data_IF_672082143904
#
_entry.id   IF_672082143904
#
_cell.length_a   1.000
_cell.length_b   1.000
_cell.length_c   1.000
_cell.angle_alpha   90.00
_cell.angle_beta   90.00
_cell.angle_gamma   90.00
#
_symmetry.space_group_name_H-M   'P 1'
#
loop_
_entity.id
_entity.type
_entity.pdbx_description
1 polymer ?
#
# COMPACT_ATOMS: atom_id res chain seq x y z
N UNK A 1 9.05 -12.52 8.18
CA UNK A 1 10.64 -12.48 8.26
C UNK A 1 11.53 -12.13 9.61
N UNK A 2 12.02 -12.54 10.03
CA UNK A 2 12.68 -12.09 11.55
C UNK A 2 14.47 -11.58 11.11
N UNK A 3 14.81 -10.66 11.83
CA UNK A 3 16.19 -10.16 11.40
C UNK A 3 17.15 -11.40 11.57
N UNK A 4 17.11 -12.37 11.81
CA UNK A 4 17.84 -13.31 12.06
C UNK A 4 17.39 -14.30 10.57
N UNK A 5 16.58 -14.54 9.94
CA UNK A 5 16.36 -15.11 8.67
C UNK A 5 17.50 -14.51 7.36
N UNK A 6 17.78 -16.42 6.99
CA UNK A 6 18.81 -15.86 6.05
C UNK A 6 18.38 -15.44 4.93
N UNK A 7 16.97 -15.42 4.30
CA UNK A 7 16.41 -14.17 3.15
C UNK A 7 16.63 -12.65 3.48
N UNK A 8 16.77 -12.45 4.59
CA UNK A 8 17.33 -10.72 4.65
C UNK A 8 18.15 -10.63 3.62
N UNK A 9 19.62 -11.50 3.54
CA UNK A 9 20.41 -11.66 2.50
C UNK A 9 20.14 -10.94 0.98
N UNK A 10 18.88 -11.44 0.72
CA UNK A 10 18.35 -11.10 -0.69
C UNK A 10 17.54 -9.58 -0.46
N UNK A 11 17.24 -9.25 0.70
CA UNK A 11 16.40 -7.85 0.64
C UNK A 11 17.52 -6.31 0.05
N UNK A 12 17.03 -6.07 -1.62
CA UNK A 12 18.14 -5.05 -1.86
C UNK A 12 17.53 -3.94 -0.71
N UNK A 13 16.66 -3.29 -0.75
CA UNK A 13 15.69 -2.01 -0.37
C UNK A 13 16.51 -2.22 0.93
N UNK A 14 17.19 -1.24 1.67
CA UNK A 14 18.31 -0.87 2.86
C UNK A 14 16.97 -0.12 3.87
N UNK A 15 15.84 0.14 3.59
CA UNK A 15 14.78 0.57 4.37
C UNK A 15 14.21 -0.53 4.81
N UNK A 16 13.43 -1.50 4.21
CA UNK A 16 12.96 -2.64 4.30
C UNK A 16 13.58 -3.63 5.60
N UNK A 17 15.05 -3.65 4.99
CA UNK A 17 16.16 -4.37 5.85
C UNK A 17 16.09 -4.31 7.10
N UNK A 18 15.98 -2.37 7.37
CA UNK A 18 16.00 -1.37 8.58
C UNK A 18 14.92 -2.38 9.58
N UNK A 19 13.23 -2.51 8.71
CA UNK A 19 12.31 -2.33 9.38
C UNK A 19 12.24 -4.13 9.92
N UNK A 20 12.60 -5.27 8.78
CA UNK A 20 12.73 -6.30 9.50
C UNK A 20 13.84 -6.76 10.21
N UNK A 21 14.66 -5.55 11.08
CA UNK A 21 15.54 -6.32 11.83
C UNK A 21 15.30 -5.61 13.11
N UNK A 22 14.54 -4.61 12.74
CA UNK A 22 13.66 -4.09 14.12
C UNK A 22 12.31 -5.03 14.37
N UNK A 23 12.17 -6.22 13.89
CA UNK A 23 11.22 -6.79 14.08
C UNK A 23 9.43 -6.32 13.63
N UNK A 24 10.05 -5.64 12.26
CA UNK A 24 8.26 -5.10 12.17
C UNK A 24 8.21 -6.92 10.69
N UNK A 25 7.21 -6.87 10.48
CA UNK A 25 6.20 -7.78 8.92
C UNK A 25 6.06 -7.02 8.19
N UNK A 26 6.58 -8.08 6.95
CA UNK A 26 6.43 -7.46 5.95
C UNK A 26 4.79 -6.67 6.10
N UNK A 27 4.03 -7.37 6.14
CA UNK A 27 2.47 -6.02 6.77
C UNK A 27 2.32 -5.00 6.98
N UNK A 28 3.24 -5.20 7.90
CA UNK A 28 3.80 -3.71 8.91
C UNK A 28 4.20 -2.48 8.15
N UNK A 29 5.20 -3.52 7.75
CA UNK A 29 6.12 -2.22 6.31
C UNK A 29 5.20 -2.07 5.44
N UNK A 30 4.44 -2.42 4.87
CA UNK A 30 3.84 -2.01 3.31
C UNK A 30 2.49 -1.16 4.07
N UNK A 31 1.92 -1.46 5.19
CA UNK A 31 0.81 -0.17 5.60
C UNK A 31 1.39 1.00 6.25
N UNK A 32 2.96 1.45 6.60
CA UNK A 32 3.48 2.36 6.77
C UNK A 32 3.71 2.89 5.48
N UNK A 33 4.22 2.34 4.30
CA UNK A 33 4.15 2.60 3.26
C UNK A 33 2.99 2.82 2.29
N UNK A 34 2.07 2.62 2.79
CA UNK A 34 0.66 2.63 2.10
C UNK A 34 -0.01 3.86 2.59
N UNK A 35 0.23 4.28 4.17
CA UNK A 35 -0.65 5.05 4.67
C UNK A 35 0.15 6.78 4.24
N UNK A 36 1.91 6.23 3.91
CA UNK A 36 2.53 7.63 3.69
C UNK A 36 2.34 8.22 2.20
N UNK A 37 1.90 6.68 1.76
CA UNK A 37 1.47 7.05 -0.25
C UNK A 37 0.24 7.67 -0.39
N UNK A 38 -0.49 7.42 0.38
CA UNK A 38 -2.14 8.25 0.10
C UNK A 38 -1.61 9.70 0.72
N UNK A 39 -1.01 9.63 1.96
CA UNK A 39 -0.86 11.26 2.04
C UNK A 39 -0.12 11.90 1.09
N UNK A 40 0.73 11.38 1.01
CA UNK A 40 1.29 12.34 -0.38
C UNK A 40 0.63 12.50 -1.33
N UNK A 41 -0.46 11.23 -2.26
CA UNK A 41 -1.16 11.86 -3.14
C UNK A 41 -2.44 12.61 -2.68
N UNK A 42 -2.62 12.51 -1.62
CA UNK A 42 -3.78 14.00 -1.21
C UNK A 42 -3.03 15.07 -1.18
N UNK A 43 -1.90 15.06 -0.47
CA UNK A 43 -1.14 16.41 -0.80
C UNK A 43 -0.77 16.98 -2.30
N UNK A 44 0.04 15.96 -2.92
CA UNK A 44 -0.14 16.59 -4.57
C UNK A 44 -1.67 16.99 -4.95
N UNK A 45 -2.61 15.81 -4.95
CA UNK A 45 -4.00 16.45 -5.24
C UNK A 45 -4.76 18.03 -5.76
N UNK A 46 -4.12 18.14 -3.87
CA UNK A 46 -4.27 19.26 -3.23
C UNK A 46 -3.68 20.36 -3.97
N UNK A 47 -2.48 19.99 -4.28
CA UNK A 47 -1.36 21.40 -4.94
C UNK A 47 -1.58 20.97 -6.34
N UNK A 48 -1.97 20.31 -7.18
CA UNK A 48 -2.13 19.80 -8.36
C UNK A 48 -4.10 21.25 -8.68
N UNK A 49 -4.74 20.91 -7.59
CA UNK A 49 -6.09 21.97 -7.52
C UNK A 49 -5.91 23.43 -7.92
N UNK A 50 -4.26 23.70 -7.39
CA UNK A 50 -3.76 24.95 -7.05
C UNK A 50 -3.15 25.68 -8.78
N UNK A 51 -2.03 24.78 -8.65
CA UNK A 51 -0.63 24.96 -9.78
C UNK A 51 -0.95 23.03 -10.54
N UNK A 52 -1.10 23.03 -11.60
CA UNK A 52 -1.80 21.76 -12.23
C UNK A 52 0.15 21.37 -12.13
N UNK A 53 0.76 21.93 -12.59
CA UNK A 53 2.26 21.85 -12.58
C UNK A 53 2.86 21.37 -11.51
N UNK A 54 2.58 21.54 -10.25
CA UNK A 54 3.28 21.14 -9.29
C UNK A 54 3.43 19.96 -8.82
N UNK A 55 4.54 19.15 -8.52
CA UNK A 55 5.08 17.85 -8.36
C UNK A 55 5.18 16.68 -9.44
N UNK A 56 6.37 17.55 -10.52
CA UNK A 56 5.94 16.62 -11.89
C UNK A 56 6.63 15.17 -11.75
N UNK A 57 7.33 15.30 -10.91
CA UNK A 57 7.91 13.75 -10.81
C UNK A 57 7.15 12.63 -10.11
N UNK A 58 5.71 13.09 -9.55
CA UNK A 58 5.05 12.01 -8.83
C UNK A 58 4.41 11.09 -9.53
N UNK A 59 4.11 11.19 -11.01
CA UNK A 59 3.36 10.55 -11.99
C UNK A 59 2.12 11.09 -12.03
N UNK A 60 1.01 10.38 -12.58
CA UNK A 60 -0.61 10.97 -13.27
C UNK A 60 -1.21 11.02 -11.60
N UNK A 61 -0.58 9.95 -10.87
CA UNK A 61 -1.73 10.37 -9.20
C UNK A 61 -2.76 10.04 -9.31
N UNK A 62 -3.42 8.83 -10.35
CA UNK A 62 -5.06 8.30 -10.16
C UNK A 62 -4.95 7.38 -9.25
N UNK A 63 -6.49 7.33 -8.79
CA UNK A 63 -6.61 6.09 -8.01
C UNK A 63 -6.47 4.68 -8.34
N UNK A 64 -6.96 4.76 -9.57
CA UNK A 64 -5.84 3.62 -10.22
C UNK A 64 -4.49 3.27 -10.19
N UNK A 65 -3.72 4.14 -10.58
CA UNK A 65 -2.62 4.26 -10.81
C UNK A 65 -2.11 3.67 -8.63
N UNK A 66 -2.58 4.44 -7.69
CA UNK A 66 -2.45 4.19 -6.42
C UNK A 66 -2.66 2.56 -6.16
N UNK A 67 -3.92 2.36 -6.54
CA UNK A 67 -4.58 1.04 -6.32
C UNK A 67 -3.42 0.27 -6.17
N UNK A 68 -3.17 -0.12 -8.01
CA UNK A 68 -2.28 -0.83 -8.45
C UNK A 68 -0.98 -0.65 -6.99
N UNK A 69 -0.71 0.46 -6.72
CA UNK A 69 0.69 0.42 -6.03
C UNK A 69 0.54 -0.35 -4.32
N UNK A 70 -1.19 0.05 -3.87
CA UNK A 70 -0.87 -0.82 -2.88
C UNK A 70 -1.23 -1.64 -2.19
N UNK A 71 -1.82 -2.71 -3.89
CA UNK A 71 -1.76 -4.12 -3.77
C UNK A 71 -0.79 -4.69 -4.40
N UNK A 72 -0.08 -4.59 -5.16
CA UNK A 72 1.33 -4.65 -5.27
C UNK A 72 1.76 -4.71 -4.35
N UNK A 73 2.44 -3.92 -3.20
CA UNK A 73 3.52 -3.78 -2.24
C UNK A 73 2.68 -4.91 -1.00
N UNK A 74 1.12 -4.94 -0.78
CA UNK A 74 0.86 -5.80 -0.22
C UNK A 74 1.28 -7.21 -0.54
N UNK A 75 0.91 -7.91 -1.91
CA UNK A 75 1.26 -8.89 -2.25
C UNK A 75 2.70 -9.29 -2.06
N UNK A 76 3.18 -8.14 -2.07
CA UNK A 76 5.10 -8.14 -1.90
C UNK A 76 5.09 -8.69 -0.91
N UNK A 77 4.38 -8.64 0.12
CA UNK A 77 4.15 -8.14 1.47
C UNK A 77 4.02 -9.65 2.17
N UNK A 78 3.40 -10.51 1.27
CA UNK A 78 2.81 -11.91 1.41
C UNK A 78 1.59 -11.79 1.80
N UNK A 79 0.49 -11.03 1.74
CA UNK A 79 -0.69 -10.79 1.53
C UNK A 79 -1.24 -11.58 0.89
N UNK A 80 -2.47 -12.04 0.95
CA UNK A 80 -3.45 -12.76 -0.12
C UNK A 80 -4.83 -12.41 0.03
N UNK A 81 -5.20 -11.87 -1.09
CA UNK A 81 -6.55 -11.78 -1.36
C UNK A 81 -7.11 -12.95 -0.42
N UNK A 82 -8.19 -12.61 0.82
CA UNK A 82 -9.21 -13.34 1.30
C UNK A 82 -9.83 -14.13 -0.38
N UNK A 83 -9.82 -15.61 0.00
CA UNK A 83 -10.93 -16.13 -1.79
C UNK A 83 -11.90 -15.87 -1.58
N UNK A 84 -11.93 -15.41 -3.10
CA UNK A 84 -13.74 -14.72 -4.13
C UNK A 84 -14.67 -15.46 -3.23
N UNK A 85 -14.78 -16.52 -2.78
CA UNK A 85 -15.75 -17.44 -2.14
C UNK A 85 -16.12 -17.28 -1.25
N UNK A 86 -15.58 -15.98 -0.23
CA UNK A 86 -15.94 -15.83 1.64
C UNK A 86 -16.31 -14.42 1.13
N UNK A 87 -16.13 -13.78 0.12
CA UNK A 87 -17.06 -12.42 -0.23
C UNK A 87 -18.84 -11.94 -0.61
N UNK A 88 -19.36 -13.44 -0.45
CA UNK A 88 -20.39 -13.58 -0.52
C UNK A 88 -20.74 -12.75 0.74
N UNK A 89 -20.78 -11.41 1.18
CA UNK A 89 -21.81 -11.02 1.59
C UNK A 89 -23.27 -10.78 1.05
N UNK A 90 -24.22 -11.22 2.19
CA UNK A 90 -25.93 -11.18 1.15
C UNK A 90 -25.41 -9.35 1.67
N UNK A 91 -26.34 -9.23 0.41
CA UNK A 91 -26.99 -7.75 0.08
C UNK A 91 -27.54 -7.18 1.61
N UNK A 92 -27.15 -6.24 2.11
CA UNK A 92 -28.07 -5.68 2.84
C UNK A 92 -29.46 -5.23 2.31
N UNK A 93 -30.60 -5.72 3.34
CA UNK A 93 -32.02 -5.40 2.23
C UNK A 93 -32.06 -4.08 2.52
N UNK A 94 -32.05 -3.22 1.49
CA UNK A 94 -32.75 -2.28 1.23
C UNK A 94 -34.28 -1.56 2.11
N UNK A 95 -34.81 -1.35 3.26
CA UNK A 95 -35.36 -1.42 3.97
C UNK A 95 -37.02 -0.04 3.01
N UNK A 96 -37.26 -0.96 2.58
CA UNK A 96 -38.75 -0.40 1.71
C UNK A 96 -39.42 0.68 2.48
N UNK A 97 -39.11 1.73 2.24
CA UNK A 97 -39.80 3.02 3.11
C UNK A 97 -40.87 3.29 2.23
#
# INVERSE_FOLDING_TARGET
>A
MDANDPRMNLIACEIDRMHYENGQTGLQIAEQWIVSHINALLAVTEARAQDPRTYPGFGDGTTEETARRIVARLLDAGWRPPDTECLDVPAIPTADL
#
